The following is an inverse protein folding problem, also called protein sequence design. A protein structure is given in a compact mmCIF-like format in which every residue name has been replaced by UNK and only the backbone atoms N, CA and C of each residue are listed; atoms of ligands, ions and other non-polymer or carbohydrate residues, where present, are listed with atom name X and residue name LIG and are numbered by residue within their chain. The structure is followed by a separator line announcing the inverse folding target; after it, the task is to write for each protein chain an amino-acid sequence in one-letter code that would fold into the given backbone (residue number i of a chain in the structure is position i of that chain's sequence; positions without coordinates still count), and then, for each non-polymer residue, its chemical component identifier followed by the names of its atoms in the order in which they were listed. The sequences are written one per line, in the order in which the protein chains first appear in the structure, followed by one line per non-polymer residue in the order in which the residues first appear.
data_IF_422115337074
#
_entry.id   IF_422115337074
#
_cell.length_a   1.000
_cell.length_b   1.000
_cell.length_c   1.000
_cell.angle_alpha   90.00
_cell.angle_beta   90.00
_cell.angle_gamma   90.00
#
_symmetry.space_group_name_H-M   'P 1'
#
loop_
_entity.id
_entity.type
_entity.pdbx_description
1 polymer ?
#
# COMPACT_ATOMS: atom_id res chain seq x y z
N UNK A 1 17.75 71.87 -28.28
CA UNK A 1 17.98 71.10 -26.96
C UNK A 1 16.39 70.74 -27.00
N UNK A 2 15.36 71.93 -26.94
CA UNK A 2 14.55 71.22 -26.88
C UNK A 2 13.66 70.26 -28.00
N UNK A 3 14.31 70.36 -29.29
CA UNK A 3 13.94 69.52 -30.39
C UNK A 3 14.21 68.15 -30.25
N UNK A 4 15.48 67.75 -29.32
CA UNK A 4 16.07 66.10 -29.08
C UNK A 4 15.90 66.24 -28.04
N UNK A 5 15.05 66.56 -26.97
CA UNK A 5 14.23 65.90 -25.99
C UNK A 5 12.80 65.74 -26.62
N UNK A 6 12.18 66.17 -27.38
CA UNK A 6 10.92 66.01 -27.87
C UNK A 6 10.85 64.94 -29.13
N UNK A 7 12.34 64.76 -29.64
CA UNK A 7 12.65 63.38 -30.46
C UNK A 7 12.82 61.89 -29.61
N UNK A 8 13.42 62.39 -28.59
CA UNK A 8 13.91 60.97 -27.41
C UNK A 8 12.27 60.50 -26.95
N UNK A 9 11.19 61.85 -26.90
CA UNK A 9 10.14 61.31 -25.81
C UNK A 9 9.25 60.64 -27.33
N UNK A 10 9.03 61.01 -28.55
CA UNK A 10 8.42 60.24 -29.12
C UNK A 10 9.25 58.63 -29.70
N UNK A 11 10.83 58.82 -30.11
CA UNK A 11 11.57 57.90 -30.02
C UNK A 11 10.75 56.31 -28.70
N UNK A 12 10.83 56.62 -27.34
CA UNK A 12 10.21 56.08 -26.40
C UNK A 12 9.17 55.65 -26.47
N UNK A 13 8.34 56.96 -26.91
CA UNK A 13 6.70 55.99 -26.86
C UNK A 13 6.29 55.26 -28.06
N UNK A 14 6.94 55.32 -29.39
CA UNK A 14 6.67 54.66 -30.63
C UNK A 14 7.42 53.00 -30.09
N UNK A 15 8.83 53.16 -29.18
CA UNK A 15 9.05 51.82 -28.67
C UNK A 15 8.06 50.98 -28.47
N UNK A 16 7.61 51.46 -27.20
CA UNK A 16 6.55 51.08 -26.28
C UNK A 16 5.14 50.79 -26.85
N UNK A 17 4.69 51.65 -27.71
CA UNK A 17 3.84 50.99 -29.11
C UNK A 17 4.24 50.00 -29.82
N UNK A 18 5.19 49.48 -30.11
CA UNK A 18 6.16 48.35 -31.20
C UNK A 18 5.97 47.44 -30.18
N UNK A 19 6.12 47.91 -29.23
CA UNK A 19 6.72 46.07 -28.08
C UNK A 19 5.32 45.99 -27.28
N UNK A 20 4.39 47.15 -26.92
CA UNK A 20 3.34 46.73 -26.05
C UNK A 20 3.72 46.72 -24.55
N UNK A 21 4.92 47.18 -24.30
CA UNK A 21 5.68 46.90 -23.09
C UNK A 21 5.60 48.70 -22.38
N UNK A 22 5.60 48.43 -21.05
CA UNK A 22 5.54 50.30 -20.51
C UNK A 22 6.85 50.14 -20.18
N UNK A 23 7.90 49.16 -19.94
CA UNK A 23 9.22 49.10 -19.38
C UNK A 23 9.85 48.18 -20.44
N UNK A 24 10.87 48.68 -21.39
CA UNK A 24 11.35 48.00 -22.23
C UNK A 24 13.01 47.94 -22.15
N UNK A 25 13.76 48.50 -20.94
CA UNK A 25 15.01 47.99 -20.95
C UNK A 25 15.15 48.58 -19.60
N UNK A 26 15.90 48.24 -18.79
CA UNK A 26 16.60 48.62 -17.17
C UNK A 26 16.80 50.79 -17.25
N UNK A 27 16.81 50.95 -17.89
CA UNK A 27 16.79 53.05 -18.31
C UNK A 27 15.42 53.01 -17.80
N UNK A 28 14.25 52.69 -18.30
CA UNK A 28 12.96 52.96 -18.27
C UNK A 28 12.83 53.02 -16.43
N UNK A 29 12.54 52.00 -16.52
CA UNK A 29 12.54 51.08 -14.82
C UNK A 29 13.45 50.23 -14.32
N UNK A 30 14.44 50.22 -13.69
CA UNK A 30 15.62 48.90 -13.20
C UNK A 30 14.41 47.89 -12.00
N UNK A 31 13.39 48.71 -11.00
CA UNK A 31 12.88 48.10 -10.32
C UNK A 31 11.78 46.98 -10.83
N UNK A 32 11.24 47.49 -12.02
CA UNK A 32 9.98 47.29 -12.60
C UNK A 32 10.46 46.08 -13.19
N UNK A 33 11.85 46.11 -13.85
CA UNK A 33 12.28 44.97 -14.63
C UNK A 33 12.71 43.94 -13.81
N UNK A 34 13.30 43.82 -12.70
CA UNK A 34 13.39 43.35 -12.04
C UNK A 34 12.40 42.43 -11.44
N UNK A 35 11.51 43.28 -10.72
CA UNK A 35 9.99 42.51 -10.54
C UNK A 35 9.45 41.74 -11.75
N UNK A 36 9.03 42.33 -12.66
CA UNK A 36 8.62 41.80 -14.21
C UNK A 36 9.31 40.69 -14.57
N UNK A 37 10.64 40.77 -14.62
CA UNK A 37 11.75 39.20 -14.81
C UNK A 37 11.31 37.81 -13.86
N UNK A 38 11.47 38.25 -12.47
CA UNK A 38 11.10 37.29 -11.16
C UNK A 38 9.50 36.85 -12.01
N UNK A 39 8.22 37.63 -11.87
CA UNK A 39 7.02 37.25 -12.45
C UNK A 39 6.84 36.41 -13.65
N UNK A 40 7.99 36.82 -14.55
CA UNK A 40 8.20 35.94 -15.87
C UNK A 40 8.59 35.05 -15.71
N UNK A 41 10.05 34.99 -14.60
CA UNK A 41 10.40 33.48 -14.45
C UNK A 41 9.78 32.52 -13.47
N UNK A 42 8.51 33.11 -12.62
CA UNK A 42 7.42 32.24 -12.08
C UNK A 42 6.49 31.71 -12.86
N UNK A 43 6.00 32.87 -14.00
CA UNK A 43 4.95 32.18 -14.48
C UNK A 43 5.38 31.10 -15.73
N UNK A 44 6.68 31.16 -15.84
CA UNK A 44 7.12 29.98 -16.81
C UNK A 44 7.72 28.95 -15.70
N UNK A 45 8.08 28.76 -14.57
CA UNK A 45 8.09 27.77 -13.83
C UNK A 45 7.11 27.22 -13.48
N UNK A 46 5.67 28.30 -13.20
CA UNK A 46 3.99 27.38 -13.22
C UNK A 46 3.84 26.48 -14.39
N UNK A 47 3.94 27.43 -15.44
CA UNK A 47 3.66 26.80 -16.74
C UNK A 47 4.63 25.10 -16.69
N UNK A 48 6.05 24.68 -16.31
CA UNK A 48 6.42 23.67 -16.07
C UNK A 48 5.56 22.78 -15.41
N UNK A 49 5.31 23.36 -14.23
CA UNK A 49 4.51 22.47 -12.94
C UNK A 49 3.33 21.80 -13.34
N UNK A 50 2.59 22.75 -14.01
CA UNK A 50 1.39 22.62 -14.49
C UNK A 50 1.66 20.95 -15.45
N UNK A 51 2.83 21.10 -16.22
CA UNK A 51 2.97 20.07 -17.02
C UNK A 51 3.17 18.85 -16.54
N UNK A 52 4.13 19.08 -15.20
CA UNK A 52 4.82 17.63 -14.42
C UNK A 52 3.40 17.40 -13.56
N UNK A 53 2.49 17.94 -12.98
CA UNK A 53 1.32 17.69 -12.95
C UNK A 53 0.27 16.87 -13.03
N UNK A 54 -0.16 17.12 -14.35
CA UNK A 54 -0.81 16.38 -15.69
C UNK A 54 0.59 15.19 -15.57
N UNK A 55 1.29 15.44 -15.66
CA UNK A 55 1.94 13.78 -15.61
C UNK A 55 2.11 12.98 -14.71
N UNK A 56 1.69 13.45 -13.09
CA UNK A 56 1.17 13.03 -11.82
C UNK A 56 -0.22 12.43 -11.76
N UNK A 57 -1.00 13.32 -12.37
CA UNK A 57 -2.27 12.72 -12.89
C UNK A 57 -2.21 11.71 -13.46
N UNK A 58 -1.71 11.26 -14.59
CA UNK A 58 -1.52 10.42 -15.87
C UNK A 58 -1.26 9.33 -15.28
N UNK A 59 -0.04 9.14 -14.08
CA UNK A 59 0.74 8.04 -14.16
C UNK A 59 -0.60 7.29 -12.55
N UNK A 60 -1.39 8.53 -11.66
CA UNK A 60 -2.10 8.08 -10.81
C UNK A 60 -3.28 7.25 -11.28
N UNK A 61 -3.73 7.49 -12.64
CA UNK A 61 -4.73 7.42 -13.33
C UNK A 61 -4.85 6.13 -14.00
N UNK A 62 -3.05 5.80 -14.67
CA UNK A 62 -2.73 4.55 -15.27
C UNK A 62 -2.55 3.49 -14.16
N UNK A 63 -1.82 3.31 -13.07
CA UNK A 63 -1.61 2.68 -11.54
C UNK A 63 -3.51 2.35 -11.18
N UNK A 64 -4.35 2.94 -11.14
CA UNK A 64 -5.55 3.32 -10.80
C UNK A 64 -6.74 2.18 -11.29
N UNK A 65 -6.47 2.30 -12.85
CA UNK A 65 -6.86 1.72 -13.64
C UNK A 65 -6.01 -0.18 -13.71
N UNK A 66 -5.00 -0.20 -12.90
CA UNK A 66 -4.61 -1.38 -13.27
C UNK A 66 -5.11 -1.89 -11.82
N UNK A 67 -4.87 -1.14 -10.61
CA UNK A 67 -6.02 -1.17 -9.19
C UNK A 67 -6.71 -1.90 -9.22
N UNK A 68 -7.89 -1.27 -10.10
CA UNK A 68 -9.11 -1.58 -10.34
C UNK A 68 -9.42 -2.96 -10.52
N UNK A 69 -8.18 -3.86 -12.06
CA UNK A 69 -8.18 -5.15 -12.25
C UNK A 69 -8.23 -5.63 -11.47
N UNK A 70 -6.61 -5.72 -11.00
CA UNK A 70 -5.97 -6.31 -9.23
C UNK A 70 -7.58 -6.77 -8.67
N UNK A 71 -7.82 -5.68 -8.25
CA UNK A 71 -9.42 -5.87 -7.25
C UNK A 71 -10.01 -6.63 -8.12
N UNK A 72 -10.49 -6.40 -9.06
CA UNK A 72 -11.39 -7.48 -9.35
C UNK A 72 -11.11 -8.79 -9.35
N UNK A 73 -9.67 -9.41 -9.63
CA UNK A 73 -8.87 -10.86 -9.94
C UNK A 73 -9.03 -10.94 -8.48
N UNK A 74 -8.71 -10.10 -7.39
CA UNK A 74 -9.09 -10.44 -5.84
C UNK A 74 -10.32 -10.58 -5.58
N UNK A 75 -11.47 -10.29 -6.09
CA UNK A 75 -12.71 -10.42 -5.50
C UNK A 75 -13.08 -12.06 -6.21
N UNK A 76 -12.55 -12.70 -7.52
CA UNK A 76 -12.48 -13.35 -8.26
C UNK A 76 -12.10 -14.84 -7.41
N UNK A 77 -10.75 -14.48 -6.83
CA UNK A 77 -9.74 -15.22 -5.79
C UNK A 77 -10.81 -15.47 -4.82
N UNK A 78 -11.41 -14.54 -4.33
CA UNK A 78 -11.61 -14.50 -3.02
C UNK A 78 -13.62 -16.01 -2.97
N UNK A 79 -14.38 -15.25 -4.02
CA UNK A 79 -15.41 -16.29 -4.80
C UNK A 79 -14.72 -17.99 -4.99
N UNK A 80 -13.35 -17.69 -5.88
CA UNK A 80 -13.52 -19.12 -5.35
C UNK A 80 -12.71 -19.95 -4.33
N UNK A 81 -12.42 -19.31 -2.87
CA UNK A 81 -11.59 -19.79 -1.87
C UNK A 81 -13.13 -19.84 -0.96
N UNK A 82 -14.43 -19.52 -1.58
CA UNK A 82 -15.35 -19.69 -0.50
C UNK A 82 -16.28 -20.87 -1.40
N UNK A 83 -15.92 -20.77 -2.56
CA UNK A 83 -16.55 -22.17 -3.31
C UNK A 83 -15.51 -23.15 -2.73
N UNK A 84 -13.91 -22.90 -2.90
CA UNK A 84 -13.56 -24.28 -2.48
C UNK A 84 -13.66 -24.74 -0.76
N UNK A 85 -14.47 -24.24 -0.22
CA UNK A 85 -14.58 -24.20 1.41
C UNK A 85 -16.00 -24.83 1.43
N UNK A 86 -16.69 -25.38 0.75
CA UNK A 86 -17.93 -25.95 0.47
C UNK A 86 -17.54 -27.33 0.86
N UNK A 87 -18.26 -28.03 1.52
CA UNK A 87 -18.13 -29.54 2.01
C UNK A 87 -18.51 -30.17 0.69
N UNK A 88 -18.95 -30.14 -0.46
CA UNK A 88 -19.71 -30.73 -1.15
C UNK A 88 -19.07 -31.10 -2.71
N UNK A 89 -17.55 -30.35 -2.40
CA UNK A 89 -17.05 -30.40 -3.75
C UNK A 89 -15.79 -31.36 -3.41
N UNK A 90 -16.04 -32.38 -4.31
CA UNK A 90 -15.03 -33.58 -4.58
C UNK A 90 -13.46 -32.97 -4.33
N UNK A 91 -12.22 -34.01 -4.38
CA UNK A 91 -10.97 -33.32 -4.19
C UNK A 91 -10.38 -33.06 -5.75
N UNK A 92 -11.59 -33.68 -7.09
CA UNK A 92 -10.92 -33.40 -7.97
C UNK A 92 -11.76 -32.20 -8.39
N UNK A 93 -13.14 -31.42 -7.68
CA UNK A 93 -13.51 -30.26 -7.99
C UNK A 93 -12.66 -28.76 -7.23
N UNK A 94 -12.17 -29.64 -6.00
CA UNK A 94 -10.69 -28.91 -5.26
C UNK A 94 -9.72 -28.46 -6.52
N UNK A 95 -9.08 -29.47 -6.67
CA UNK A 95 -8.18 -29.26 -7.57
C UNK A 95 -8.19 -27.83 -9.00
N UNK A 96 -9.04 -28.38 -9.10
CA UNK A 96 -9.50 -27.75 -10.39
C UNK A 96 -9.78 -25.87 -9.59
N UNK A 97 -9.91 -25.71 -8.78
CA UNK A 97 -10.51 -24.22 -8.34
C UNK A 97 -8.94 -23.73 -7.51
N UNK A 98 -8.35 -24.44 -7.61
CA UNK A 98 -6.90 -24.51 -7.19
C UNK A 98 -6.00 -24.01 -8.63
N UNK A 99 -5.99 -24.56 -9.62
CA UNK A 99 -6.01 -23.98 -10.87
C UNK A 99 -6.11 -22.85 -11.22
N UNK A 100 -7.64 -22.89 -11.38
CA UNK A 100 -7.93 -21.37 -11.64
C UNK A 100 -7.42 -20.16 -10.62
N UNK A 101 -7.35 -21.02 -9.39
CA UNK A 101 -6.68 -19.95 -8.08
C UNK A 101 -4.82 -18.86 -9.03
N UNK A 102 -4.09 -20.58 -9.16
CA UNK A 102 -2.70 -20.10 -9.41
C UNK A 102 -2.85 -19.36 -10.75
N UNK A 103 -3.54 -19.27 -11.73
CA UNK A 103 -3.79 -18.69 -12.82
C UNK A 103 -4.18 -16.96 -12.73
N UNK A 104 -4.95 -16.99 -11.54
CA UNK A 104 -5.26 -15.13 -11.15
C UNK A 104 -4.03 -14.56 -10.80
N UNK A 105 -3.29 -15.68 -9.71
CA UNK A 105 -1.98 -15.39 -9.05
C UNK A 105 -1.37 -14.86 -10.08
N UNK A 106 -0.67 -15.60 -11.34
CA UNK A 106 0.02 -15.15 -12.20
C UNK A 106 -1.04 -13.98 -13.21
N UNK A 107 -2.04 -13.32 -13.02
CA UNK A 107 -2.41 -12.20 -13.81
C UNK A 107 -2.30 -11.59 -12.91
N UNK A 108 -1.65 -11.27 -11.31
CA UNK A 108 -1.65 -10.44 -10.75
C UNK A 108 -0.47 -9.99 -11.17
N UNK A 109 0.69 -10.63 -10.93
CA UNK A 109 1.72 -10.79 -11.26
C UNK A 109 2.08 -10.05 -12.26
N UNK A 110 1.06 -10.70 -13.82
CA UNK A 110 1.11 -9.58 -15.17
C UNK A 110 0.85 -8.82 -14.31
N UNK A 111 -0.45 -8.03 -14.27
CA UNK A 111 -1.06 -6.90 -14.03
C UNK A 111 0.32 -6.03 -13.24
N UNK A 112 0.67 -5.94 -12.47
CA UNK A 112 1.90 -5.81 -11.67
C UNK A 112 3.23 -5.30 -12.09
N UNK A 113 3.42 -6.60 -13.27
CA UNK A 113 4.39 -5.73 -14.26
C UNK A 113 4.42 -5.28 -15.54
N UNK A 114 3.00 -5.33 -16.17
CA UNK A 114 2.58 -4.79 -17.10
C UNK A 114 2.30 -3.32 -17.00
N UNK A 115 1.70 -3.20 -16.04
CA UNK A 115 1.48 -1.51 -16.14
C UNK A 115 2.55 -0.14 -15.64
N UNK A 116 2.75 0.43 -16.93
CA UNK A 116 3.65 1.31 -16.91
C UNK A 116 3.47 2.39 -17.45
N UNK A 117 4.16 3.58 -17.11
CA UNK A 117 3.99 4.81 -18.29
C UNK A 117 5.41 5.78 -17.79
N UNK A 118 5.42 5.78 -19.25
CA UNK A 118 7.26 6.56 -19.76
C UNK A 118 8.08 4.97 -19.61
N UNK A 119 7.70 4.19 -19.11
CA UNK A 119 8.90 2.94 -19.32
C UNK A 119 9.00 2.49 -18.13
N UNK A 120 8.69 3.32 -17.10
CA UNK A 120 8.74 3.39 -15.57
C UNK A 120 7.89 2.22 -15.14
N UNK A 121 8.07 0.74 -14.38
CA UNK A 121 6.80 0.12 -14.04
C UNK A 121 6.03 0.98 -12.52
N UNK A 122 4.87 0.50 -12.56
CA UNK A 122 4.55 1.54 -11.44
C UNK A 122 3.67 0.78 -9.86
N UNK A 123 3.74 -0.59 -10.65
CA UNK A 123 2.90 -1.68 -9.22
C UNK A 123 3.92 -2.62 -8.58
N UNK A 124 5.07 -2.74 -9.51
CA UNK A 124 5.84 -4.08 -9.45
C UNK A 124 6.46 -3.54 -7.76
N UNK A 125 6.55 -2.37 -7.42
CA UNK A 125 7.77 -2.23 -5.91
C UNK A 125 8.92 -1.53 -6.43
N UNK A 126 9.13 -1.26 -7.27
CA UNK A 126 10.34 -0.57 -8.15
C UNK A 126 10.11 0.98 -8.59
N UNK A 127 9.04 1.09 -8.08
CA UNK A 127 8.73 2.81 -7.96
C UNK A 127 9.16 3.53 -6.81
N UNK A 128 8.30 2.88 -6.00
CA UNK A 128 8.79 3.44 -4.33
C UNK A 128 8.24 4.99 -4.56
N UNK A 129 8.84 6.27 -3.96
CA UNK A 129 8.50 7.43 -4.23
C UNK A 129 9.18 8.53 -5.59
N UNK A 130 8.01 9.31 -5.96
CA UNK A 130 8.48 10.51 -6.91
C UNK A 130 8.03 11.32 -6.16
N UNK A 131 8.69 12.43 -6.35
CA UNK A 131 8.84 13.60 -6.35
C UNK A 131 8.13 14.75 -7.47
N UNK A 132 7.08 15.08 -7.47
CA UNK A 132 6.46 15.80 -9.13
C UNK A 132 6.58 17.50 -8.39
N UNK A 133 7.55 18.18 -8.84
CA UNK A 133 7.56 19.36 -8.61
C UNK A 133 6.39 20.17 -9.18
N UNK A 134 5.41 20.91 -8.56
CA UNK A 134 4.20 21.58 -8.62
C UNK A 134 3.94 22.86 -8.67
N UNK A 135 5.43 23.44 -8.35
CA UNK A 135 5.23 24.69 -8.07
C UNK A 135 6.57 25.53 -8.84
N UNK A 136 6.47 27.02 -8.57
CA UNK A 136 7.55 27.73 -9.45
C UNK A 136 8.76 27.72 -8.47
N UNK A 137 9.37 27.34 -7.36
CA UNK A 137 10.48 27.57 -6.38
C UNK A 137 10.51 25.97 -5.93
N UNK A 138 12.10 25.94 -5.89
CA UNK A 138 12.44 24.54 -5.22
C UNK A 138 11.94 24.12 -3.93
N UNK A 139 11.95 22.71 -3.84
CA UNK A 139 11.12 22.69 -2.45
C UNK A 139 9.68 22.55 -2.25
N UNK A 140 9.29 23.28 -3.52
CA UNK A 140 7.16 22.93 -3.74
C UNK A 140 6.98 21.52 -4.64
N UNK A 141 7.15 20.24 -4.22
CA UNK A 141 6.86 19.17 -4.52
C UNK A 141 5.97 18.36 -3.93
N UNK A 142 5.20 17.58 -4.76
CA UNK A 142 4.31 16.42 -4.71
C UNK A 142 5.10 15.06 -4.62
N UNK A 143 5.21 14.68 -2.98
CA UNK A 143 5.95 12.95 -3.35
C UNK A 143 4.51 11.93 -3.30
N UNK A 144 4.75 10.94 -4.41
CA UNK A 144 3.77 9.85 -4.64
C UNK A 144 4.32 8.80 -4.51
N UNK A 145 3.91 7.95 -3.56
CA UNK A 145 4.40 6.54 -3.30
C UNK A 145 3.21 5.31 -3.93
N UNK A 146 3.85 4.40 -4.60
CA UNK A 146 3.06 3.41 -4.84
C UNK A 146 3.91 2.33 -4.57
N UNK A 147 3.22 0.93 -4.13
CA UNK A 147 3.45 0.11 -3.51
C UNK A 147 3.35 -1.02 -4.55
N UNK A 148 4.29 -2.03 -4.11
CA UNK A 148 3.82 -3.73 -4.87
C UNK A 148 2.53 -3.83 -5.09
N UNK A 149 1.84 -4.55 -5.99
CA UNK A 149 1.01 -5.25 -5.72
C UNK A 149 1.10 -6.82 -6.38
N UNK A 150 2.63 -6.84 -6.54
CA UNK A 150 2.64 -8.54 -7.03
C UNK A 150 2.03 -9.61 -6.26
N UNK A 151 1.82 -10.72 -6.63
CA UNK A 151 1.39 -11.85 -5.26
C UNK A 151 2.47 -12.28 -4.61
N UNK A 152 3.67 -11.84 -5.06
CA UNK A 152 5.02 -12.55 -3.91
C UNK A 152 5.05 -11.68 -2.81
N UNK A 153 4.74 -10.39 -3.06
CA UNK A 153 5.20 -9.10 -2.18
C UNK A 153 4.27 -9.79 -0.63
N UNK A 154 4.80 -9.57 0.39
CA UNK A 154 4.81 -9.83 1.73
C UNK A 154 3.63 -9.00 2.36
N UNK A 155 3.25 -7.86 1.40
CA UNK A 155 2.34 -6.67 1.92
C UNK A 155 0.75 -7.22 1.41
N UNK A 156 1.01 -7.80 0.54
CA UNK A 156 -0.60 -8.36 -0.14
C UNK A 156 -0.91 -9.98 0.51
N UNK A 157 0.36 -10.17 1.23
CA UNK A 157 -0.12 -11.28 2.49
C UNK A 157 -0.37 -11.35 3.43
N UNK A 158 0.26 -11.98 4.15
CA UNK A 158 0.62 -11.73 5.97
C UNK A 158 0.96 -12.61 6.23
N UNK A 159 1.17 -13.07 8.05
CA UNK A 159 1.50 -13.62 8.43
C UNK A 159 0.72 -15.29 9.18
N UNK A 160 1.84 -16.15 8.47
CA UNK A 160 1.00 -17.76 9.06
C UNK A 160 1.54 -18.12 10.22
N UNK A 161 1.26 -18.39 11.46
CA UNK A 161 1.62 -19.39 12.14
C UNK A 161 1.02 -20.74 12.55
N UNK A 162 1.77 -21.77 12.07
CA UNK A 162 1.38 -23.28 11.98
C UNK A 162 1.55 -23.94 13.73
N UNK A 163 0.93 -24.95 14.08
CA UNK A 163 1.28 -25.67 15.11
C UNK A 163 1.36 -26.89 14.66
N UNK A 164 2.63 -27.08 15.65
CA UNK A 164 3.85 -27.96 15.37
C UNK A 164 3.04 -29.54 15.08
N UNK A 165 2.26 -29.62 16.16
CA UNK A 165 1.59 -31.00 16.24
C UNK A 165 0.10 -30.89 16.32
N UNK A 166 -0.65 -32.08 15.32
CA UNK A 166 -1.93 -31.50 15.24
C UNK A 166 -2.72 -32.14 16.49
N UNK A 167 -4.00 -31.55 16.87
CA UNK A 167 -5.12 -32.23 18.07
C UNK A 167 -5.91 -32.89 17.55
N UNK A 168 -6.35 -33.82 18.02
CA UNK A 168 -7.87 -34.79 17.54
C UNK A 168 -8.65 -34.01 18.17
N UNK A 169 -9.83 -35.06 18.10
CA UNK A 169 -11.49 -34.22 18.96
C UNK A 169 -11.42 -34.05 20.16
N UNK A 170 -10.26 -35.08 20.84
CA UNK A 170 -10.25 -35.88 22.34
C UNK A 170 -9.18 -34.65 23.07
N UNK A 171 -8.73 -33.90 22.20
CA UNK A 171 -7.93 -32.51 22.93
C UNK A 171 -9.07 -31.65 23.13
N UNK A 172 -8.27 -30.64 24.61
CA UNK A 172 -9.51 -29.63 24.89
C UNK A 172 -8.31 -28.72 25.18
N UNK A 173 -8.84 -27.38 25.17
CA UNK A 173 -7.84 -26.48 25.81
C UNK A 173 -7.69 -26.56 27.61
N UNK A 174 -6.28 -26.56 27.89
CA UNK A 174 -6.14 -26.56 29.64
C UNK A 174 -6.28 -25.44 29.74
N UNK A 175 -7.17 -25.50 31.07
CA UNK A 175 -7.38 -24.25 32.03
C UNK A 175 -6.40 -23.07 32.67
N UNK A 176 -5.46 -23.57 32.54
CA UNK A 176 -3.74 -23.27 33.35
C UNK A 176 -3.28 -22.54 32.15
N UNK A 177 -3.43 -22.84 30.66
CA UNK A 177 -2.91 -22.38 29.52
C UNK A 177 -3.43 -21.96 28.63
N UNK A 178 -5.13 -21.06 29.13
CA UNK A 178 -5.69 -20.93 28.15
C UNK A 178 -5.16 -19.58 27.16
N UNK A 179 -4.17 -19.20 27.63
CA UNK A 179 -3.54 -17.42 27.19
C UNK A 179 -2.81 -17.89 25.58
N UNK A 180 -3.40 -17.24 24.74
CA UNK A 180 -2.73 -16.56 23.43
C UNK A 180 -3.04 -14.97 23.58
N UNK A 181 -1.37 -14.81 23.24
CA UNK A 181 -1.12 -13.31 22.74
C UNK A 181 -0.25 -12.95 21.94
N UNK A 182 -0.78 -12.38 20.97
CA UNK A 182 -0.24 -11.83 19.31
C UNK A 182 0.12 -9.95 19.32
N UNK A 183 1.26 -10.45 19.27
CA UNK A 183 1.78 -9.02 19.34
C UNK A 183 2.72 -8.29 17.70
N UNK A 184 1.55 -7.26 17.47
CA UNK A 184 2.04 -6.30 16.44
C UNK A 184 2.79 -5.34 16.71
N UNK A 185 3.80 -5.33 16.07
CA UNK A 185 4.79 -4.54 16.59
C UNK A 185 4.26 -3.17 15.66
N UNK A 186 4.34 -2.14 16.52
CA UNK A 186 4.37 -0.44 15.75
C UNK A 186 3.00 -0.52 15.51
N UNK A 187 2.06 -1.20 15.91
CA UNK A 187 0.54 -0.70 15.97
C UNK A 187 -0.22 0.15 16.75
N UNK A 188 -0.02 -0.14 17.71
CA UNK A 188 -0.13 0.80 19.04
C UNK A 188 0.12 2.10 19.31
N UNK A 189 -0.76 2.86 20.17
CA UNK A 189 0.15 4.11 20.70
C UNK A 189 0.18 3.46 22.48
N UNK A 190 0.86 4.56 22.47
CA UNK A 190 0.94 4.63 24.08
C UNK A 190 -0.01 5.93 24.51
N UNK A 191 -0.27 5.91 25.60
CA UNK A 191 -0.83 7.40 26.50
C UNK A 191 -0.30 8.77 26.09
N UNK A 192 0.78 8.54 25.65
CA UNK A 192 1.59 10.07 24.88
C UNK A 192 1.60 9.98 23.65
N UNK A 193 0.97 9.10 22.71
CA UNK A 193 1.02 9.42 21.47
C UNK A 193 2.45 8.47 20.78
N UNK A 194 3.52 8.01 21.12
CA UNK A 194 4.69 7.04 20.75
C UNK A 194 4.20 5.99 20.02
N UNK A 195 4.51 5.50 19.14
CA UNK A 195 4.20 4.14 18.22
C UNK A 195 4.99 3.00 19.48
N UNK A 196 3.73 2.47 19.79
CA UNK A 196 4.04 0.92 20.82
C UNK A 196 3.24 -0.39 19.83
N UNK A 197 3.60 -1.16 20.20
CA UNK A 197 2.77 -2.67 19.72
C UNK A 197 1.53 -2.44 20.19
N UNK A 198 0.75 -3.43 19.54
CA UNK A 198 -0.75 -3.74 19.41
C UNK A 198 -0.54 -5.17 20.40
N UNK A 199 -0.96 -5.32 21.93
CA UNK A 199 -1.22 -6.74 22.19
C UNK A 199 -2.84 -6.90 21.78
N UNK A 200 -2.82 -8.46 21.01
CA UNK A 200 -4.30 -8.84 20.90
C UNK A 200 -4.26 -10.24 21.94
N UNK A 201 -4.86 -10.30 23.29
CA UNK A 201 -4.89 -11.10 24.01
C UNK A 201 -6.33 -11.97 23.89
N UNK A 202 -6.09 -13.18 23.91
CA UNK A 202 -7.10 -14.12 23.32
C UNK A 202 -6.86 -15.46 24.99
N UNK A 203 -8.14 -15.11 25.19
CA UNK A 203 -8.74 -16.25 26.71
C UNK A 203 -9.60 -16.99 26.22
N UNK A 204 -8.59 -18.89 25.66
CA UNK A 204 -9.78 -19.76 25.28
C UNK A 204 -10.56 -20.19 26.28
N UNK A 205 -11.59 -20.81 25.94
CA UNK A 205 -12.71 -21.35 26.78
C UNK A 205 -12.03 -23.10 27.05
N UNK A 206 -11.95 -22.75 28.67
CA UNK A 206 -11.52 -24.12 28.70
C UNK A 206 -12.08 -25.77 28.29
N UNK A 207 -11.47 -26.52 27.79
CA UNK A 207 -12.24 -27.71 27.75
C UNK A 207 -12.76 -27.75 26.16
N UNK A 208 -12.83 -26.34 25.05
CA UNK A 208 -13.59 -26.16 24.10
C UNK A 208 -11.85 -27.13 22.92
N UNK A 209 -12.76 -27.84 21.93
CA UNK A 209 -11.70 -28.44 20.99
C UNK A 209 -10.89 -27.47 20.06
N UNK A 210 -10.13 -27.88 19.27
CA UNK A 210 -9.56 -27.67 18.29
C UNK A 210 -10.12 -26.61 17.13
N UNK A 211 -11.44 -27.43 17.07
CA UNK A 211 -12.05 -26.38 16.24
C UNK A 211 -13.41 -25.40 16.59
N UNK A 212 -13.66 -25.78 17.95
CA UNK A 212 -14.27 -24.73 18.73
C UNK A 212 -12.99 -23.61 18.98
N UNK A 213 -11.81 -23.70 19.34
CA UNK A 213 -10.90 -22.91 19.46
C UNK A 213 -11.20 -22.01 18.56
N UNK A 214 -10.49 -22.72 17.52
CA UNK A 214 -10.61 -21.64 16.31
C UNK A 214 -11.58 -20.52 15.56
N UNK A 215 -12.63 -21.35 15.96
CA UNK A 215 -14.31 -20.35 16.15
C UNK A 215 -14.01 -19.17 17.11
N UNK A 216 -13.20 -19.85 18.13
CA UNK A 216 -13.71 -18.90 19.42
C UNK A 216 -12.69 -17.87 18.71
N UNK A 217 -11.40 -17.75 18.53
CA UNK A 217 -10.14 -16.76 17.93
C UNK A 217 -10.80 -16.06 16.79
N UNK A 218 -11.51 -16.18 15.55
CA UNK A 218 -11.63 -15.45 14.78
C UNK A 218 -12.89 -15.19 15.90
N UNK A 219 -13.84 -14.90 16.28
CA UNK A 219 -14.74 -14.44 17.47
C UNK A 219 -13.92 -13.50 18.17
N UNK A 220 -13.28 -13.33 18.16
CA UNK A 220 -12.25 -12.52 19.01
C UNK A 220 -11.82 -11.02 18.88
N UNK A 221 -11.19 -11.32 17.45
CA UNK A 221 -10.54 -10.38 16.42
C UNK A 221 -10.90 -10.65 15.39
N UNK A 222 -11.08 -9.62 14.45
CA UNK A 222 -11.65 -9.06 13.01
C UNK A 222 -10.02 -9.38 12.07
N UNK A 223 -9.08 -9.02 12.89
CA UNK A 223 -7.54 -8.93 12.43
C UNK A 223 -6.75 -9.90 12.56
N UNK A 224 -7.78 -11.57 12.72
CA UNK A 224 -6.95 -12.88 13.14
C UNK A 224 -7.49 -13.33 12.61
N UNK A 225 -7.23 -14.29 11.68
CA UNK A 225 -8.37 -15.66 10.75
C UNK A 225 -7.63 -17.30 11.36
N UNK A 226 -7.98 -18.01 12.70
CA UNK A 226 -7.87 -19.08 12.71
C UNK A 226 -8.68 -20.23 11.70
N UNK A 227 -7.83 -20.89 11.03
CA UNK A 227 -8.17 -22.11 10.38
C UNK A 227 -7.58 -23.55 11.24
N UNK A 228 -8.20 -24.65 10.91
CA UNK A 228 -7.66 -26.12 11.48
C UNK A 228 -7.53 -26.62 10.18
N UNK A 229 -6.56 -27.04 9.86
CA UNK A 229 -5.83 -28.30 8.33
C UNK A 229 -6.18 -29.85 9.19
N UNK A 230 -6.75 -30.31 7.33
CA UNK A 230 -7.34 -32.16 7.98
C UNK A 230 -6.67 -32.72 8.52
N UNK A 231 -5.14 -32.69 9.29
CA UNK A 231 -4.31 -33.55 9.84
C UNK A 231 -4.35 -32.70 10.87
N UNK A 232 -5.86 -31.63 11.60
CA UNK A 232 -5.88 -31.11 13.03
C UNK A 232 -4.77 -29.90 13.58
N UNK A 233 -4.25 -29.50 12.60
CA UNK A 233 -3.07 -28.64 13.40
C UNK A 233 -3.76 -27.14 13.11
N UNK A 234 -3.98 -26.59 14.05
CA UNK A 234 -4.53 -25.21 14.04
C UNK A 234 -3.11 -23.87 13.28
N UNK A 235 -4.10 -23.13 12.18
CA UNK A 235 -3.35 -21.97 11.15
C UNK A 235 -3.65 -20.68 12.01
N UNK A 236 -2.55 -20.03 12.36
CA UNK A 236 -3.09 -18.08 12.93
C UNK A 236 -2.58 -17.37 11.62
N UNK A 237 -3.26 -17.11 10.69
CA UNK A 237 -2.83 -16.10 9.43
C UNK A 237 -3.55 -14.62 10.46
N UNK A 238 -2.33 -13.70 10.30
CA UNK A 238 -2.75 -12.24 10.60
C UNK A 238 -1.94 -11.41 9.37
N UNK A 239 -2.38 -10.66 9.06
CA UNK A 239 -2.07 -9.59 7.84
C UNK A 239 -2.55 -8.47 8.89
N UNK A 240 -1.60 -7.56 8.28
CA UNK A 240 -1.65 -5.82 8.46
C UNK A 240 -0.87 -5.45 7.53
N UNK A 241 -1.03 -4.12 6.90
CA UNK A 241 0.03 -3.58 5.93
C UNK A 241 0.81 -2.92 6.70
N UNK A 242 1.11 -2.35 8.38
CA UNK A 242 1.31 -1.28 8.80
C UNK A 242 2.45 -1.61 9.97
N UNK A 243 2.31 -3.29 10.29
CA UNK A 243 3.57 -4.05 11.39
C UNK A 243 4.65 -3.76 10.44
N UNK A 244 5.17 -2.85 11.75
CA UNK A 244 7.06 -2.67 11.73
C UNK A 244 8.16 -3.87 12.68
N UNK A 245 7.77 -4.88 12.16
CA UNK A 245 9.03 -5.71 12.20
C UNK A 245 8.41 -7.47 12.32
N UNK A 246 8.63 -8.56 12.81
CA UNK A 246 8.20 -9.74 12.83
C UNK A 246 6.75 -9.56 14.24
N UNK A 247 5.81 -10.40 13.55
CA UNK A 247 4.78 -10.71 14.35
C UNK A 247 5.36 -11.70 15.45
N UNK A 248 4.87 -11.80 16.60
CA UNK A 248 5.34 -12.77 17.64
C UNK A 248 3.83 -13.67 17.97
N UNK A 249 3.53 -14.14 18.25
CA UNK A 249 2.95 -15.31 19.29
C UNK A 249 3.15 -15.96 20.05
N UNK A 250 2.75 -15.64 21.66
CA UNK A 250 3.36 -16.16 23.05
C UNK A 250 2.03 -16.21 23.85
N UNK A 251 2.03 -16.68 25.11
CA UNK A 251 1.01 -17.72 25.78
C UNK A 251 1.77 -18.99 26.15
N UNK A 252 0.45 -19.72 26.75
CA UNK A 252 0.65 -20.86 27.72
C UNK A 252 -0.44 -22.23 26.81
N UNK A 253 -1.17 -21.07 25.90
CA UNK A 253 -1.96 -22.07 24.94
C UNK A 253 -0.65 -22.17 23.75
N UNK A 254 -0.38 -20.94 22.80
CA UNK A 254 0.83 -21.18 21.89
C UNK A 254 2.01 -22.15 22.16
N UNK A 255 2.49 -22.04 23.51
CA UNK A 255 3.28 -22.87 23.99
C UNK A 255 2.97 -24.41 23.81
N UNK A 256 1.75 -24.79 23.76
CA UNK A 256 0.90 -25.97 24.45
C UNK A 256 0.85 -26.40 23.05
N UNK A 257 0.24 -25.70 22.11
CA UNK A 257 0.30 -26.29 20.19
C UNK A 257 1.11 -26.23 19.58
N UNK A 258 2.81 -25.61 20.63
CA UNK A 258 3.70 -25.48 19.49
C UNK A 258 3.89 -24.79 18.37
N UNK A 259 3.20 -23.53 18.40
CA UNK A 259 2.95 -22.30 17.84
C UNK A 259 4.27 -21.93 17.42
N UNK A 260 5.02 -22.12 16.25
CA UNK A 260 6.21 -21.58 15.93
C UNK A 260 6.47 -20.50 15.78
N UNK A 261 7.75 -20.30 16.85
CA UNK A 261 8.26 -18.72 17.41
C UNK A 261 8.85 -18.19 15.94
N UNK A 262 9.36 -18.69 14.94
CA UNK A 262 9.21 -18.49 13.13
C UNK A 262 8.21 -18.44 12.70
N UNK A 263 7.46 -16.95 12.41
CA UNK A 263 6.63 -16.84 11.43
C UNK A 263 6.83 -17.50 10.01
N UNK A 264 5.76 -17.78 8.97
CA UNK A 264 6.23 -18.21 7.58
C UNK A 264 4.76 -16.89 7.11
N UNK A 265 5.86 -15.96 6.30
CA UNK A 265 5.31 -15.11 5.83
C UNK A 265 4.62 -15.47 4.43
N UNK A 266 3.32 -15.41 4.36
CA UNK A 266 2.47 -16.10 3.32
C UNK A 266 2.44 -14.67 2.58
N UNK A 267 2.36 -14.98 1.10
CA UNK A 267 2.21 -14.07 0.23
C UNK A 267 0.53 -14.62 -0.30
N UNK A 268 0.16 -13.65 -1.31
CA UNK A 268 -1.44 -14.36 -1.92
C UNK A 268 -0.61 -15.39 -2.89
N UNK A 269 0.78 -15.70 -3.13
CA UNK A 269 1.05 -16.67 -4.02
C UNK A 269 1.18 -18.47 -2.92
N UNK A 270 1.05 -18.42 -1.52
CA UNK A 270 0.68 -19.32 -0.95
C UNK A 270 -0.48 -19.47 -0.13
N UNK A 271 -1.57 -18.61 -1.00
CA UNK A 271 -2.69 -19.02 -0.51
C UNK A 271 -2.84 -20.95 -1.41
N UNK A 272 -3.00 -21.42 -0.63
CA UNK A 272 -3.70 -23.17 -0.99
C UNK A 272 -5.32 -23.28 -1.08
#
# INVERSE_FOLDING_TARGET
RYLNKATNELNTSMERLSSGHKINSAKDDAAGLQISNRLTAQSRGLDVAMRNANDGISIAQTAEGAMNEATSVMQRMRDLAIQSSNGTNSPAERQAINEESMALVDELNRIAETTSFGGRRLLNGSFGEAAFQIGASSGEAMIMGLTSIRADDTRMGGVTFFSEVGKGKDWGVDPTKADLKITLPGMGEDEDGNVDDLEININAKAGDDIEELATYINGQSDMINASVSEDGKLQIFVAHPNVQGDISISGGLASELGLSDEPVRTSVQDID
#
